data_IF_077451127222
#
_entry.id   IF_077451127222
#
_cell.length_a   1.000
_cell.length_b   1.000
_cell.length_c   1.000
_cell.angle_alpha   90.00
_cell.angle_beta   90.00
_cell.angle_gamma   90.00
#
_symmetry.space_group_name_H-M   'P 1'
#
loop_
_entity.id
_entity.type
_entity.pdbx_description
1 polymer ?
#
# COMPACT_ATOMS: atom_id res chain seq x y z
N UNK A 1 -7.42 12.89 1.01
CA UNK A 1 -8.47 12.50 2.08
C UNK A 1 -9.55 12.04 1.75
N UNK A 2 -10.42 11.13 2.44
CA UNK A 2 -11.52 10.51 1.83
C UNK A 2 -12.80 11.50 1.27
N UNK A 3 -13.23 10.92 0.25
CA UNK A 3 -14.81 12.20 -0.72
C UNK A 3 -15.91 12.32 0.66
N UNK A 4 -16.20 11.02 0.99
CA UNK A 4 -17.12 10.61 2.07
C UNK A 4 -16.17 10.45 3.43
N UNK A 5 -16.24 11.05 4.63
CA UNK A 5 -15.76 10.44 5.77
C UNK A 5 -16.74 9.41 6.52
N UNK A 6 -16.23 8.48 6.43
CA UNK A 6 -16.72 7.21 7.26
C UNK A 6 -15.56 6.51 8.03
N UNK A 7 -15.22 6.47 8.96
CA UNK A 7 -14.28 6.32 9.78
C UNK A 7 -14.05 4.59 9.48
N UNK A 8 -14.95 4.33 9.85
CA UNK A 8 -15.00 2.66 9.97
C UNK A 8 -14.78 2.06 8.27
N UNK A 9 -15.67 2.19 7.31
CA UNK A 9 -15.36 2.11 6.08
C UNK A 9 -14.23 2.38 5.34
N UNK A 10 -13.65 3.41 5.60
CA UNK A 10 -12.33 4.34 5.25
C UNK A 10 -11.24 3.39 5.68
N UNK A 11 -11.42 2.85 6.73
CA UNK A 11 -10.66 1.97 7.40
C UNK A 11 -10.27 0.33 6.77
N UNK A 12 -11.12 0.13 6.54
CA UNK A 12 -11.85 -1.66 5.75
C UNK A 12 -11.05 -0.96 4.45
N UNK A 13 -11.42 -0.03 3.62
CA UNK A 13 -10.62 0.19 2.55
C UNK A 13 -9.37 0.21 2.39
N UNK A 14 -8.57 1.14 3.59
CA UNK A 14 -7.08 1.39 3.61
C UNK A 14 -6.56 -0.44 3.98
N UNK A 15 -7.32 -1.28 4.60
CA UNK A 15 -6.75 -2.16 5.19
C UNK A 15 -6.89 -3.34 4.23
N UNK A 16 -8.13 -3.71 3.39
CA UNK A 16 -7.90 -4.40 2.46
C UNK A 16 -6.85 -4.05 1.26
N UNK A 17 -6.92 -2.62 1.08
CA UNK A 17 -6.29 -2.34 -0.21
C UNK A 17 -4.52 -2.59 -0.02
N UNK A 18 -4.39 -2.46 0.91
CA UNK A 18 -3.13 -2.99 1.82
C UNK A 18 -2.58 -4.18 1.87
N UNK A 19 -3.57 -5.34 2.23
CA UNK A 19 -3.75 -6.69 2.34
C UNK A 19 -3.26 -6.92 0.80
N UNK A 20 -4.21 -6.69 -0.12
CA UNK A 20 -4.11 -7.26 -1.70
C UNK A 20 -2.67 -7.26 -2.37
N UNK A 21 -2.33 -5.60 -1.62
CA UNK A 21 -0.99 -5.11 -2.23
C UNK A 21 -0.10 -5.89 -1.89
N UNK A 22 0.30 -6.23 -0.54
CA UNK A 22 1.05 -6.74 0.04
C UNK A 22 1.36 -8.21 -0.13
N UNK A 23 0.17 -8.54 -0.14
CA UNK A 23 -0.16 -10.35 -0.54
C UNK A 23 -0.02 -10.90 -1.79
N UNK A 24 -0.21 -9.39 -2.76
CA UNK A 24 0.07 -10.12 -4.42
C UNK A 24 1.69 -9.94 -4.44
N UNK A 25 2.34 -8.75 -4.00
CA UNK A 25 3.82 -8.91 -3.81
C UNK A 25 4.61 -10.36 -3.30
N UNK A 26 3.96 -11.04 -2.46
CA UNK A 26 4.96 -12.38 -2.13
C UNK A 26 4.61 -13.11 -3.11
N UNK A 27 3.67 -13.31 -4.07
CA UNK A 27 3.14 -14.28 -4.92
C UNK A 27 3.99 -13.56 -6.52
N UNK A 28 4.48 -12.21 -6.74
CA UNK A 28 5.45 -11.99 -7.54
C UNK A 28 6.35 -12.29 -8.08
N UNK A 29 6.65 -13.90 -8.48
CA UNK A 29 8.25 -14.76 -9.33
C UNK A 29 9.02 -13.63 -9.43
N UNK A 30 9.80 -14.01 -9.30
CA UNK A 30 11.57 -13.56 -9.58
C UNK A 30 12.05 -14.32 -11.07
N UNK A 31 12.34 -14.15 -11.79
CA UNK A 31 13.14 -14.56 -13.15
C UNK A 31 13.97 -15.11 -12.36
N UNK A 32 14.04 -16.81 -13.24
CA UNK A 32 15.07 -17.57 -12.84
C UNK A 32 16.01 -17.97 -14.02
N UNK A 33 17.01 -18.56 -13.88
CA UNK A 33 17.47 -19.86 -15.05
C UNK A 33 17.62 -21.06 -14.20
N UNK A 34 17.26 -21.96 -14.39
CA UNK A 34 18.72 -24.00 -14.18
C UNK A 34 19.53 -23.73 -14.77
N UNK A 35 20.75 -23.92 -14.33
CA UNK A 35 22.18 -23.83 -14.37
C UNK A 35 22.64 -25.45 -13.45
N UNK A 36 23.10 -26.36 -14.84
CA UNK A 36 23.70 -27.21 -13.64
C UNK A 36 22.62 -28.05 -12.50
N UNK A 37 21.87 -27.62 -12.25
CA UNK A 37 20.74 -28.44 -10.88
C UNK A 37 20.64 -27.12 -9.83
N UNK A 38 20.89 -25.99 -10.43
CA UNK A 38 21.02 -24.98 -9.42
C UNK A 38 20.27 -24.07 -10.30
N UNK A 39 19.14 -23.05 -9.47
CA UNK A 39 18.36 -22.10 -9.32
C UNK A 39 18.94 -20.46 -9.17
N UNK A 40 19.43 -20.03 -10.40
CA UNK A 40 19.88 -18.51 -10.18
C UNK A 40 18.58 -17.82 -10.16
N UNK A 41 18.17 -16.95 -9.24
CA UNK A 41 17.28 -15.78 -9.40
C UNK A 41 18.32 -14.65 -9.77
N UNK A 42 17.66 -13.69 -10.70
CA UNK A 42 18.24 -12.45 -11.34
C UNK A 42 17.00 -11.36 -11.12
N UNK A 43 17.76 -10.08 -10.85
CA UNK A 43 16.84 -9.25 -11.26
C UNK A 43 16.72 -8.97 -12.55
N UNK A 44 15.85 -7.95 -13.22
CA UNK A 44 15.21 -7.83 -14.60
C UNK A 44 15.34 -5.81 -14.34
N UNK A 45 16.06 -5.62 -13.07
CA UNK A 45 16.52 -3.47 -13.10
C UNK A 45 15.29 -3.46 -12.82
N UNK A 46 15.56 -1.83 -13.34
CA UNK A 46 14.13 -1.52 -13.29
C UNK A 46 12.68 -1.67 -13.50
N UNK A 47 12.71 -2.96 -14.18
CA UNK A 47 11.52 -3.49 -14.41
C UNK A 47 10.60 -4.33 -13.38
N UNK A 48 12.02 -4.67 -12.45
CA UNK A 48 11.41 -5.32 -11.22
C UNK A 48 10.17 -4.87 -10.37
N UNK A 49 10.33 -3.48 -10.18
CA UNK A 49 9.37 -2.52 -10.02
C UNK A 49 7.37 -2.55 -10.67
N UNK A 50 7.78 -2.94 -12.05
CA UNK A 50 6.70 -2.72 -12.62
C UNK A 50 5.09 -3.88 -12.73
N UNK A 51 5.50 -5.14 -11.75
CA UNK A 51 4.49 -5.68 -11.74
C UNK A 51 3.46 -5.00 -10.35
N UNK A 52 4.21 -4.72 -9.35
CA UNK A 52 3.99 -4.09 -8.26
C UNK A 52 3.54 -2.46 -8.39
N UNK A 53 3.78 -1.87 -9.20
CA UNK A 53 3.34 -0.51 -9.75
C UNK A 53 1.92 -0.98 -10.65
N UNK A 54 1.46 -1.49 -11.40
CA UNK A 54 0.56 -2.42 -11.88
C UNK A 54 -1.13 -2.96 -10.68
N UNK A 55 -0.52 -3.48 -9.85
CA UNK A 55 -1.20 -3.37 -8.39
C UNK A 55 -1.43 -2.56 -7.84
N UNK A 56 -0.74 -1.68 -7.70
CA UNK A 56 -1.08 -0.19 -6.99
C UNK A 56 -1.67 0.38 -7.77
N UNK A 57 -1.84 0.17 -9.52
CA UNK A 57 -2.54 1.08 -10.46
C UNK A 57 -4.02 0.07 -9.77
N UNK A 58 -4.10 -0.76 -10.59
CA UNK A 58 -5.34 -1.61 -10.25
C UNK A 58 -6.16 -1.42 -8.54
N UNK A 59 -5.44 -1.03 -7.67
CA UNK A 59 -6.02 -0.91 -6.25
C UNK A 59 -6.29 0.53 -6.39
N UNK A 60 -5.63 1.56 -6.97
CA UNK A 60 -6.29 2.74 -7.42
C UNK A 60 -7.92 3.43 -8.13
N UNK A 61 -7.64 2.24 -8.96
CA UNK A 61 -8.92 2.37 -10.14
C UNK A 61 -10.00 1.95 -9.34
N UNK A 62 -10.07 0.70 -8.37
CA UNK A 62 -10.75 -0.38 -8.18
C UNK A 62 -11.34 0.35 -6.44
N UNK A 63 -10.48 0.68 -5.85
CA UNK A 63 -10.61 1.16 -3.97
C UNK A 63 -9.96 2.39 -4.47
N UNK A 64 -9.96 3.07 -4.80
CA UNK A 64 -9.45 4.43 -4.52
C UNK A 64 -10.73 5.49 -4.55
N UNK A 65 -11.80 5.30 -5.02
CA UNK A 65 -12.90 6.49 -4.69
C UNK A 65 -13.29 6.43 -3.34
N UNK A 66 -12.93 5.32 -2.76
CA UNK A 66 -13.52 5.94 -0.58
C UNK A 66 -12.44 6.56 -0.23
N UNK A 67 -11.10 6.24 -0.26
CA UNK A 67 -10.06 6.78 0.93
C UNK A 67 -8.85 8.34 -0.15
N UNK A 68 -8.97 7.84 -1.64
CA UNK A 68 -7.98 7.92 -2.11
C UNK A 68 -6.51 7.02 -1.93
N UNK A 69 -7.16 5.70 -1.92
CA UNK A 69 -6.33 4.94 -1.21
C UNK A 69 -4.31 4.86 -1.29
N UNK A 70 -4.51 5.61 0.22
CA UNK A 70 -3.20 5.97 0.94
C UNK A 70 -2.41 4.49 0.79
N UNK A 71 -2.84 3.25 1.25
CA UNK A 71 -2.39 1.90 1.46
C UNK A 71 -1.19 2.03 1.65
N UNK A 72 -0.09 3.05 2.61
CA UNK A 72 1.06 3.48 2.92
C UNK A 72 1.30 4.27 3.91
N UNK A 73 1.40 4.20 5.23
CA UNK A 73 1.92 4.76 6.39
C UNK A 73 2.62 5.98 5.64
N UNK A 74 3.78 6.27 5.53
CA UNK A 74 4.30 7.01 4.84
C UNK A 74 3.91 7.91 3.43
N UNK A 75 3.02 7.72 3.02
CA UNK A 75 2.38 8.64 1.42
C UNK A 75 1.73 9.26 2.36
N UNK A 76 1.07 8.85 3.25
CA UNK A 76 -0.38 9.81 4.25
C UNK A 76 0.62 10.54 5.00
N UNK A 77 1.42 10.01 5.99
CA UNK A 77 1.95 10.86 7.10
C UNK A 77 3.17 11.87 6.74
N UNK A 78 3.80 11.73 5.86
CA UNK A 78 4.79 12.47 5.25
C UNK A 78 4.81 13.74 4.62
N UNK A 79 3.48 13.39 3.55
CA UNK A 79 2.80 14.51 3.26
C UNK A 79 2.05 15.56 3.53
N UNK A 80 1.16 15.22 4.82
CA UNK A 80 0.47 15.62 5.39
C UNK A 80 1.31 16.22 6.96
N UNK A 81 2.53 15.86 7.31
CA UNK A 81 3.41 16.73 8.06
C UNK A 81 4.22 18.07 7.45
N UNK A 82 4.61 17.86 6.19
CA UNK A 82 4.90 18.76 5.66
C UNK A 82 3.90 20.08 4.96
N UNK A 83 2.84 19.57 5.04
CA UNK A 83 1.29 20.60 5.07
C UNK A 83 1.11 21.21 6.01
N UNK A 84 1.52 20.78 7.46
CA UNK A 84 1.65 21.41 8.20
C UNK A 84 3.03 22.22 8.49
N UNK A 85 3.90 22.38 7.79
CA UNK A 85 4.88 23.34 8.34
C UNK A 85 4.25 24.39 7.28
N UNK A 86 3.66 24.43 6.21
CA UNK A 86 3.93 25.05 5.13
C UNK A 86 3.06 26.22 5.36
N UNK A 87 3.72 27.57 5.30
CA UNK A 87 3.06 28.81 5.46
C UNK A 87 1.83 29.51 4.93
N UNK A 88 0.87 28.60 4.91
CA UNK A 88 0.18 29.13 4.10
C UNK A 88 -1.51 28.93 5.12
N UNK A 89 -2.27 30.42 5.13
CA UNK A 89 -3.62 30.64 5.73
C UNK A 89 -4.42 29.74 5.39
N UNK A 90 -5.31 29.40 6.45
CA UNK A 90 -6.61 28.48 6.92
C UNK A 90 -6.00 26.90 6.15
N UNK A 91 -5.13 26.49 5.94
CA UNK A 91 -4.05 24.81 6.06
C UNK A 91 -5.46 24.14 6.89
N UNK A 92 -5.71 23.09 6.89
CA UNK A 92 -6.00 21.86 7.43
C UNK A 92 -5.59 20.78 7.24
N UNK A 93 -4.68 20.30 7.72
CA UNK A 93 -4.00 18.82 7.93
C UNK A 93 -4.77 17.91 8.04
N UNK A 94 -6.36 17.56 8.94
CA UNK A 94 -6.98 17.02 9.31
C UNK A 94 -6.30 15.54 10.03
N UNK A 95 -5.36 15.95 11.11
CA UNK A 95 -4.96 15.01 11.76
C UNK A 95 -5.63 14.27 12.32
N UNK A 96 -7.28 14.49 12.73
CA UNK A 96 -7.92 13.57 13.42
C UNK A 96 -7.99 11.93 12.26
N UNK A 97 -8.17 12.28 10.92
CA UNK A 97 -8.40 11.68 10.59
C UNK A 97 -6.86 10.71 9.69
N UNK A 98 -5.67 11.06 10.08
CA UNK A 98 -4.40 10.27 10.10
C UNK A 98 -4.16 8.94 9.98
N UNK A 99 -4.59 8.97 11.18
CA UNK A 99 -4.32 7.44 11.72
C UNK A 99 -4.77 6.36 11.35
N UNK A 100 -6.02 6.50 10.37
CA UNK A 100 -6.48 5.40 9.48
C UNK A 100 -5.71 5.13 8.52
N UNK A 101 -5.22 6.19 7.47
CA UNK A 101 -3.92 5.52 6.52
C UNK A 101 -2.78 4.79 6.79
N UNK A 102 -2.43 5.39 8.47
CA UNK A 102 -1.07 4.51 9.54
C UNK A 102 -1.55 2.98 9.60
N UNK A 103 -2.77 2.70 10.58
CA UNK A 103 -3.30 1.68 10.96
C UNK A 103 -3.77 0.92 10.08
N UNK A 104 -4.76 1.14 8.92
CA UNK A 104 -5.18 0.41 8.17
C UNK A 104 -4.43 -0.30 7.59
N UNK A 105 -3.09 0.18 6.46
CA UNK A 105 -2.32 -0.50 5.95
C UNK A 105 -1.13 -1.52 6.71
N UNK A 106 -0.96 -0.97 8.16
CA UNK A 106 -0.21 -1.83 9.06
C UNK A 106 -1.21 -2.85 9.19
N UNK A 107 -2.09 -3.31 9.52
CA UNK A 107 -3.04 -4.15 9.92
C UNK A 107 -3.06 -5.15 8.98
N UNK A 108 -3.54 -4.39 7.94
CA UNK A 108 -3.59 -4.80 6.29
C UNK A 108 -2.47 -5.54 6.16
N UNK A 109 -1.52 -5.16 5.84
CA UNK A 109 0.20 -5.80 5.37
C UNK A 109 0.50 -6.91 7.12
N UNK A 110 0.12 -6.76 7.95
CA UNK A 110 0.46 -8.17 8.56
C UNK A 110 -0.19 -9.21 8.72
N UNK A 111 -1.62 -9.11 8.22
CA UNK A 111 -2.72 -10.04 7.98
C UNK A 111 -2.38 -10.74 6.73
N UNK A 112 -1.95 -9.89 5.60
CA UNK A 112 -1.27 -10.28 4.60
C UNK A 112 0.05 -11.54 4.70
N UNK A 113 0.97 -11.04 5.76
CA UNK A 113 2.33 -11.81 5.94
C UNK A 113 1.48 -12.79 6.97
N UNK A 114 1.03 -12.89 7.73
CA UNK A 114 0.08 -13.97 8.72
C UNK A 114 -0.44 -14.75 7.67
N UNK A 115 -1.01 -14.50 6.78
CA UNK A 115 -2.07 -15.29 5.99
C UNK A 115 -1.06 -16.21 4.81
N UNK A 116 0.03 -15.42 4.20
CA UNK A 116 0.92 -16.02 3.41
C UNK A 116 2.15 -17.49 4.02
N UNK A 117 2.43 -17.26 5.44
CA UNK A 117 3.02 -17.92 6.32
C UNK A 117 2.08 -19.32 6.75
N UNK A 118 0.81 -18.99 6.75
CA UNK A 118 -0.16 -20.47 6.75
C UNK A 118 -0.38 -21.12 5.29
N UNK A 119 0.14 -20.17 4.61
CA UNK A 119 -0.34 -20.98 2.52
C UNK A 119 0.69 -21.77 2.60
N UNK A 120 1.74 -21.28 2.73
CA UNK A 120 3.76 -21.94 2.10
C UNK A 120 4.16 -22.58 3.57
#
# INVERSE_FOLDING_TARGET
GPAIRNYKNNFFSELIGTFILVFAIFFIAKPNLEIQGEVINFGIGALDALPVGIVVWVIGMTLGGTTGFAINPARDFGPRLMYSFLPRKNKKPDWSYSWIPIVGPIVGGVLAGLLFNVLI
#
